data_IF_888615419543
#
_entry.id   IF_888615419543
#
_cell.length_a   1.000
_cell.length_b   1.000
_cell.length_c   1.000
_cell.angle_alpha   90.00
_cell.angle_beta   90.00
_cell.angle_gamma   90.00
#
_symmetry.space_group_name_H-M   'P 1'
#
loop_
_entity.id
_entity.type
_entity.pdbx_description
1 polymer ?
#
# COMPACT_ATOMS: atom_id res chain seq x y z
N UNK A 1 5.80 -7.62 -8.56
CA UNK A 1 4.33 -7.57 -9.15
C UNK A 1 3.68 -7.73 -7.64
N UNK A 2 2.27 -6.70 -7.03
CA UNK A 2 1.98 -6.47 -6.02
C UNK A 2 0.45 -6.80 -6.08
N UNK A 3 -0.25 -6.33 -6.54
CA UNK A 3 -1.64 -5.88 -7.04
C UNK A 3 -1.61 -5.59 -8.91
N UNK A 4 -2.87 -6.72 -9.37
CA UNK A 4 -2.82 -6.14 -10.63
C UNK A 4 -4.58 -5.41 -10.71
N UNK A 5 -4.62 -4.36 -11.63
CA UNK A 5 -6.02 -3.71 -11.62
C UNK A 5 -6.88 -4.48 -12.68
N UNK A 6 -7.95 -4.96 -12.01
CA UNK A 6 -8.78 -6.35 -13.30
C UNK A 6 -9.63 -5.02 -14.03
N UNK A 7 -10.31 -4.02 -13.26
CA UNK A 7 -11.70 -3.08 -13.29
C UNK A 7 -11.21 -1.92 -13.41
N UNK A 8 -11.17 -0.99 -13.99
CA UNK A 8 -10.98 0.50 -13.33
C UNK A 8 -12.03 1.12 -14.07
N UNK A 9 -12.89 1.59 -13.72
CA UNK A 9 -14.06 2.74 -14.06
C UNK A 9 -13.83 4.39 -13.06
N UNK A 10 -14.95 5.06 -13.24
CA UNK A 10 -14.74 6.10 -12.09
C UNK A 10 -15.70 5.60 -11.27
N UNK A 11 -16.37 4.77 -10.71
CA UNK A 11 -16.92 4.65 -9.96
C UNK A 11 -16.63 2.74 -8.99
N UNK A 12 -15.83 2.06 -9.60
CA UNK A 12 -15.08 1.03 -9.42
C UNK A 12 -14.01 0.86 -9.85
N UNK A 13 -13.16 0.64 -8.70
CA UNK A 13 -12.07 0.11 -8.91
C UNK A 13 -11.75 -1.35 -8.45
N UNK A 14 -11.28 -2.04 -9.31
CA UNK A 14 -10.93 -3.79 -8.74
C UNK A 14 -9.67 -3.86 -8.98
N UNK A 15 -9.02 -4.44 -7.67
CA UNK A 15 -8.33 -5.05 -7.53
C UNK A 15 -7.41 -6.38 -7.17
N UNK A 16 -6.89 -7.36 -7.82
CA UNK A 16 -6.20 -8.54 -8.35
C UNK A 16 -5.24 -8.90 -7.44
N UNK A 17 -4.93 -10.35 -6.82
CA UNK A 17 -3.69 -10.76 -6.39
C UNK A 17 -3.87 -12.19 -6.57
N UNK A 18 -3.36 -12.66 -7.71
CA UNK A 18 -2.81 -13.80 -7.99
C UNK A 18 -1.69 -14.51 -6.81
N UNK A 19 -1.98 -16.44 -6.39
CA UNK A 19 -0.49 -16.54 -6.19
C UNK A 19 0.64 -16.40 -7.37
N UNK A 20 1.50 -16.40 -7.18
CA UNK A 20 3.83 -15.82 -7.61
C UNK A 20 3.70 -17.19 -8.41
N UNK A 21 4.45 -17.35 -9.26
CA UNK A 21 4.71 -18.23 -9.83
C UNK A 21 6.01 -19.23 -8.69
N UNK A 22 6.22 -19.09 -8.13
CA UNK A 22 7.37 -19.65 -6.83
C UNK A 22 5.80 -20.87 -6.40
N UNK A 23 4.63 -20.12 -5.93
CA UNK A 23 3.61 -21.02 -5.61
C UNK A 23 3.04 -22.07 -6.01
N UNK A 24 3.13 -21.69 -7.61
CA UNK A 24 2.49 -22.53 -8.22
C UNK A 24 3.78 -23.49 -8.72
N UNK A 25 4.89 -23.19 -8.67
CA UNK A 25 5.70 -24.57 -9.06
C UNK A 25 5.79 -25.15 -8.10
N UNK A 26 5.25 -24.60 -6.50
CA UNK A 26 5.70 -25.88 -5.21
C UNK A 26 4.31 -26.48 -5.80
N UNK A 27 3.57 -26.23 -6.07
CA UNK A 27 2.32 -27.01 -6.00
C UNK A 27 2.46 -27.93 -7.24
N UNK A 28 2.83 -27.74 -8.07
CA UNK A 28 3.48 -28.84 -9.18
C UNK A 28 4.44 -29.50 -8.74
N UNK A 29 5.84 -29.23 -8.15
CA UNK A 29 6.62 -30.03 -7.53
C UNK A 29 6.13 -31.44 -7.00
N UNK A 30 5.55 -30.40 -5.74
CA UNK A 30 5.26 -31.44 -4.64
C UNK A 30 3.86 -32.52 -5.20
N UNK A 31 2.68 -32.05 -6.32
CA UNK A 31 2.16 -33.09 -6.91
C UNK A 31 2.71 -33.86 -7.53
N UNK A 32 3.52 -33.57 -8.30
CA UNK A 32 4.46 -34.81 -9.14
C UNK A 32 4.91 -35.65 -8.39
N UNK A 33 5.78 -35.22 -7.18
CA UNK A 33 6.38 -36.20 -6.37
C UNK A 33 5.33 -37.21 -6.19
N UNK A 34 3.96 -36.69 -5.75
CA UNK A 34 2.96 -37.99 -4.66
C UNK A 34 2.22 -38.31 -6.17
N UNK A 35 2.66 -38.00 -7.45
CA UNK A 35 1.78 -38.96 -9.01
C UNK A 35 2.66 -39.97 -9.02
N UNK A 36 4.11 -39.58 -8.99
CA UNK A 36 5.37 -40.53 -9.07
C UNK A 36 5.40 -41.63 -7.84
N UNK A 37 5.23 -41.05 -6.48
CA UNK A 37 5.11 -42.50 -5.86
C UNK A 37 3.74 -43.34 -6.09
N UNK A 38 2.78 -42.51 -6.06
CA UNK A 38 1.70 -43.61 -6.92
C UNK A 38 1.46 -44.36 -8.02
N UNK A 39 2.22 -43.77 -8.95
CA UNK A 39 2.29 -44.37 -9.68
C UNK A 39 3.86 -45.85 -10.09
N UNK A 40 4.92 -45.81 -9.55
CA UNK A 40 5.93 -46.42 -8.96
C UNK A 40 5.87 -47.47 -7.81
N UNK A 41 4.90 -47.59 -7.31
CA UNK A 41 4.17 -48.22 -6.06
C UNK A 41 3.53 -49.46 -6.60
N UNK A 42 3.72 -50.50 -6.44
CA UNK A 42 3.02 -51.54 -6.80
C UNK A 42 2.24 -52.19 -5.41
N UNK A 43 1.76 -51.10 -4.29
CA UNK A 43 1.25 -51.06 -3.47
C UNK A 43 -0.69 -51.10 -3.91
N UNK A 44 -1.66 -51.40 -3.15
CA UNK A 44 -3.15 -51.05 -3.18
C UNK A 44 -3.56 -49.30 -3.62
N UNK A 45 -4.48 -50.05 -4.02
CA UNK A 45 -5.14 -48.56 -4.55
C UNK A 45 -5.15 -47.20 -3.36
N UNK A 46 -5.78 -47.94 -2.30
CA UNK A 46 -5.58 -46.84 -1.14
C UNK A 46 -4.39 -45.98 -0.80
N UNK A 47 -3.10 -47.16 -0.65
CA UNK A 47 -1.91 -46.41 -0.28
C UNK A 47 -1.87 -45.34 -1.58
N UNK A 48 -1.55 -45.97 -2.47
CA UNK A 48 -1.52 -44.65 -3.91
C UNK A 48 -2.41 -43.48 -3.78
N UNK A 49 -3.93 -43.90 -3.28
CA UNK A 49 -4.79 -42.30 -3.15
C UNK A 49 -4.19 -41.68 -1.46
N UNK A 50 -3.69 -42.18 -0.67
CA UNK A 50 -2.97 -41.86 0.34
C UNK A 50 -1.89 -40.45 -0.11
N UNK A 51 -1.07 -41.57 -0.63
CA UNK A 51 0.09 -40.57 -1.30
C UNK A 51 -0.15 -39.42 -2.12
N UNK A 52 -1.46 -39.85 -3.33
CA UNK A 52 -1.35 -38.59 -3.82
C UNK A 52 -2.37 -37.65 -2.73
N UNK A 53 -3.04 -37.95 -2.21
CA UNK A 53 -4.12 -36.95 -1.44
C UNK A 53 -2.68 -36.24 -0.22
N UNK A 54 -2.03 -37.07 -0.06
CA UNK A 54 -0.80 -36.26 1.57
C UNK A 54 -0.22 -35.00 0.51
N UNK A 55 0.91 -35.63 -0.92
CA UNK A 55 1.07 -34.44 -1.66
C UNK A 55 0.74 -33.39 -2.05
N UNK A 56 -1.19 -33.80 -2.52
CA UNK A 56 -1.98 -32.53 -3.02
C UNK A 56 -2.27 -31.64 -1.91
N UNK A 57 -2.28 -32.35 -0.45
CA UNK A 57 -2.84 -31.72 0.61
C UNK A 57 -1.53 -30.79 1.32
N UNK A 58 0.15 -31.14 1.44
CA UNK A 58 0.84 -30.15 1.63
C UNK A 58 1.14 -29.58 0.12
N UNK A 59 0.78 -29.78 -0.58
CA UNK A 59 0.90 -28.57 -1.91
C UNK A 59 -0.01 -27.35 -1.83
N UNK A 60 -1.11 -28.04 -1.46
CA UNK A 60 -2.22 -26.75 -1.34
C UNK A 60 -2.08 -26.10 -0.03
N UNK A 61 -1.59 -26.65 1.42
CA UNK A 61 -0.89 -25.51 2.20
C UNK A 61 0.04 -24.55 2.06
N UNK A 62 0.92 -24.63 0.92
CA UNK A 62 1.90 -24.17 0.52
C UNK A 62 1.45 -22.61 -0.64
N UNK A 63 -0.15 -22.87 -0.68
CA UNK A 63 -0.19 -22.14 -2.13
C UNK A 63 -0.21 -21.04 -1.50
N UNK A 64 -0.25 -19.72 -2.17
CA UNK A 64 -0.67 -18.29 -1.53
C UNK A 64 -1.98 -18.05 -1.51
N UNK A 65 -2.49 -17.21 -0.81
CA UNK A 65 -3.90 -16.46 -0.80
C UNK A 65 -3.82 -15.67 -1.95
N UNK A 66 -4.98 -15.93 -2.47
CA UNK A 66 -5.54 -14.67 -3.65
C UNK A 66 -6.71 -13.88 -2.67
N UNK A 67 -5.69 -12.49 -3.37
CA UNK A 67 -6.25 -11.39 -2.76
C UNK A 67 -7.19 -10.27 -3.60
N UNK A 68 -8.32 -9.71 -3.56
CA UNK A 68 -9.12 -9.11 -4.34
C UNK A 68 -9.46 -7.55 -3.03
N UNK A 69 -9.28 -7.00 -4.00
CA UNK A 69 -9.97 -5.46 -2.98
C UNK A 69 -10.50 -4.83 -3.97
N UNK A 70 -11.74 -4.51 -3.87
CA UNK A 70 -12.82 -3.98 -4.54
C UNK A 70 -13.22 -2.42 -4.35
N UNK A 71 -13.31 -1.48 -4.72
CA UNK A 71 -13.31 -0.26 -4.38
C UNK A 71 -14.90 0.33 -5.03
N UNK A 72 -15.93 0.49 -4.75
CA UNK A 72 -17.12 0.71 -5.09
C UNK A 72 -17.78 2.08 -4.37
N UNK A 73 -17.34 3.21 -5.37
CA UNK A 73 -18.00 4.78 -5.03
C UNK A 73 -19.89 4.74 -5.26
N UNK A 74 -20.33 3.78 -6.10
CA UNK A 74 -21.81 3.69 -6.04
C UNK A 74 -22.45 3.33 -4.80
N UNK A 75 -21.60 2.48 -4.25
CA UNK A 75 -22.18 2.06 -3.04
C UNK A 75 -21.67 2.34 -1.38
N UNK A 76 -20.67 2.79 -1.82
CA UNK A 76 -19.64 3.91 -0.74
C UNK A 76 -18.87 2.75 -0.06
N UNK A 77 -18.61 1.70 -0.62
CA UNK A 77 -18.17 0.24 0.30
C UNK A 77 -16.68 -0.58 -0.25
N UNK A 78 -15.78 -0.43 0.35
CA UNK A 78 -14.73 -1.14 0.10
C UNK A 78 -15.29 -2.41 0.42
N UNK A 79 -14.88 -3.90 -0.76
CA UNK A 79 -14.73 -5.58 -0.31
C UNK A 79 -13.25 -5.59 -0.35
N UNK A 80 -12.67 -5.70 1.33
CA UNK A 80 -11.51 -6.69 0.85
C UNK A 80 -11.68 -8.41 0.99
N UNK A 81 -11.29 -9.02 -0.10
CA UNK A 81 -11.89 -10.12 0.32
C UNK A 81 -10.49 -11.04 0.11
N UNK A 82 -10.31 -11.85 0.76
CA UNK A 82 -9.07 -13.10 0.92
C UNK A 82 -9.92 -14.39 0.72
N UNK A 83 -9.32 -15.19 -0.33
CA UNK A 83 -9.46 -16.53 -0.41
C UNK A 83 -8.24 -17.31 -0.72
N UNK A 84 -8.52 -18.01 0.65
CA UNK A 84 -7.60 -19.36 0.59
C UNK A 84 -8.01 -20.50 -0.04
N UNK A 85 -7.27 -21.60 -1.18
CA UNK A 85 -7.44 -22.31 -1.77
C UNK A 85 -7.38 -23.53 -0.93
N UNK A 86 -6.64 -23.74 0.25
CA UNK A 86 -6.48 -24.52 1.65
C UNK A 86 -8.38 -24.60 2.17
N UNK A 87 -8.46 -23.25 2.72
CA UNK A 87 -9.49 -23.35 3.47
C UNK A 87 -11.07 -23.81 2.22
N UNK A 88 -11.12 -23.55 0.78
CA UNK A 88 -11.99 -23.95 -0.16
C UNK A 88 -11.75 -25.33 0.22
N UNK A 89 -11.06 -26.03 0.10
CA UNK A 89 -10.93 -27.64 -0.52
C UNK A 89 -11.41 -28.26 1.16
N UNK A 90 -10.87 -28.19 2.45
CA UNK A 90 -11.39 -28.48 3.57
C UNK A 90 -12.30 -28.30 3.82
N UNK A 91 -13.24 -27.02 3.53
CA UNK A 91 -14.12 -26.39 4.12
C UNK A 91 -15.28 -27.39 3.05
N UNK A 92 -15.45 -27.62 1.85
CA UNK A 92 -16.25 -28.40 0.49
C UNK A 92 -17.43 -27.23 0.38
N UNK A 93 -16.93 -25.69 0.70
CA UNK A 93 -18.78 -24.85 0.82
C UNK A 93 -18.02 -23.67 0.84
N UNK A 94 -19.23 -22.94 0.74
CA UNK A 94 -19.12 -21.52 0.43
C UNK A 94 -19.05 -20.41 1.40
N UNK A 95 -17.85 -21.40 2.70
CA UNK A 95 -17.39 -20.56 4.13
C UNK A 95 -15.69 -20.10 3.56
N UNK A 96 -15.49 -20.12 2.58
CA UNK A 96 -13.88 -19.81 2.33
C UNK A 96 -13.22 -18.78 2.32
N UNK A 97 -14.28 -17.73 2.30
CA UNK A 97 -14.06 -16.10 2.00
C UNK A 97 -13.87 -15.57 2.99
N UNK A 98 -12.60 -14.93 3.68
CA UNK A 98 -12.73 -14.08 4.37
C UNK A 98 -13.29 -12.44 3.67
N UNK A 99 -14.28 -11.98 3.86
CA UNK A 99 -14.60 -10.62 3.36
C UNK A 99 -14.61 -9.37 4.52
N UNK A 100 -13.74 -8.79 4.42
CA UNK A 100 -14.12 -7.66 5.00
C UNK A 100 -14.81 -6.26 4.49
N UNK A 101 -15.74 -6.27 4.95
CA UNK A 101 -16.90 -4.29 4.09
C UNK A 101 -16.32 -3.36 5.01
N UNK A 102 -15.43 -2.20 4.77
CA UNK A 102 -15.90 -1.11 5.37
C UNK A 102 -15.96 0.12 4.03
N UNK A 103 -17.09 0.81 5.15
CA UNK A 103 -17.59 2.16 4.08
C UNK A 103 -16.55 3.14 3.54
N UNK A 104 -16.36 3.61 2.44
CA UNK A 104 -15.56 4.05 2.15
C UNK A 104 -14.87 5.69 2.56
N UNK A 105 -16.24 6.38 3.35
CA UNK A 105 -16.17 7.53 3.99
C UNK A 105 -15.35 7.31 5.39
N UNK A 106 -15.30 6.00 5.67
CA UNK A 106 -13.79 5.82 7.19
C UNK A 106 -12.71 6.18 6.53
N UNK A 107 -12.47 5.50 5.12
CA UNK A 107 -10.69 5.74 4.75
C UNK A 107 -10.31 7.59 4.59
N UNK A 108 -9.39 7.81 5.41
CA UNK A 108 -8.77 9.16 5.42
C UNK A 108 -7.41 9.17 4.78
N UNK A 109 -6.93 8.25 4.96
CA UNK A 109 -5.58 8.13 4.25
C UNK A 109 -5.05 6.22 3.56
N UNK A 110 -4.00 6.33 2.97
CA UNK A 110 -3.34 5.30 2.19
C UNK A 110 -1.85 5.71 2.02
N UNK A 111 -1.21 4.82 3.29
CA UNK A 111 0.26 5.33 3.54
C UNK A 111 0.63 3.53 2.83
N UNK A 112 2.16 3.55 2.60
CA UNK A 112 3.10 2.63 2.40
C UNK A 112 3.63 2.10 3.22
N UNK A 113 3.71 1.13 4.06
CA UNK A 113 4.22 0.75 5.51
C UNK A 113 5.94 -0.30 4.71
N UNK A 114 6.49 -0.09 5.78
CA UNK A 114 7.68 -1.07 5.26
C UNK A 114 8.17 -1.85 6.56
N UNK A 115 7.66 -3.36 6.34
CA UNK A 115 7.68 -4.35 7.31
C UNK A 115 8.87 -5.04 7.05
N UNK A 116 9.43 -4.92 8.28
CA UNK A 116 10.91 -5.83 7.96
C UNK A 116 10.85 -7.09 8.08
N UNK A 117 11.10 -7.91 7.42
CA UNK A 117 11.10 -9.61 7.20
C UNK A 117 11.95 -9.94 8.17
N UNK A 118 12.52 -10.66 8.90
CA UNK A 118 13.73 -10.99 10.04
C UNK A 118 14.72 -11.81 9.14
N UNK A 119 14.51 -12.26 7.71
CA UNK A 119 15.64 -12.83 7.22
C UNK A 119 15.80 -12.27 5.70
N UNK A 120 14.86 -12.06 5.55
CA UNK A 120 14.10 -11.63 3.89
C UNK A 120 14.11 -10.03 3.61
N UNK A 121 15.11 -9.12 4.54
CA UNK A 121 15.10 -7.99 3.73
C UNK A 121 13.68 -7.28 4.31
N UNK A 122 13.43 -5.85 3.44
CA UNK A 122 12.71 -4.73 3.31
C UNK A 122 11.52 -5.20 2.42
N UNK A 123 9.88 -5.58 3.34
CA UNK A 123 8.82 -5.73 2.61
C UNK A 123 8.33 -4.36 2.96
N UNK A 124 7.02 -4.01 1.44
CA UNK A 124 6.40 -3.20 1.34
C UNK A 124 4.95 -3.70 1.23
N UNK A 125 4.09 -3.00 1.90
CA UNK A 125 2.54 -2.85 1.58
C UNK A 125 1.98 -2.07 1.96
N UNK A 126 0.64 -1.51 1.39
CA UNK A 126 -0.71 -0.47 1.37
C UNK A 126 -1.40 -1.10 2.43
N UNK A 127 -1.48 0.09 3.70
CA UNK A 127 -2.27 0.20 4.51
C UNK A 127 -3.24 1.41 4.31
N UNK A 128 -4.66 0.61 4.38
CA UNK A 128 -5.51 1.57 4.86
C UNK A 128 -5.73 2.43 6.06
N UNK A 129 -5.71 3.60 6.05
CA UNK A 129 -5.79 4.03 7.38
C UNK A 129 -7.24 4.82 7.48
N UNK A 130 -7.97 4.44 8.84
CA UNK A 130 -9.51 5.11 9.23
C UNK A 130 -9.30 6.21 10.04
N UNK A 131 -10.63 6.89 9.90
CA UNK A 131 -10.73 8.09 10.71
C UNK A 131 -10.76 7.35 11.93
N UNK A 132 -11.42 6.07 12.12
CA UNK A 132 -11.56 5.37 13.78
C UNK A 132 -10.06 4.94 14.63
N UNK A 133 -8.97 5.70 13.88
CA UNK A 133 -7.32 5.27 14.11
C UNK A 133 -7.16 4.10 13.75
N UNK A 134 -7.86 2.69 13.32
CA UNK A 134 -7.38 1.84 12.75
C UNK A 134 -6.76 1.86 11.76
N UNK A 135 -5.89 0.48 11.24
CA UNK A 135 -5.06 0.32 10.27
C UNK A 135 -5.73 -0.76 9.73
N UNK A 136 -5.53 -0.87 8.25
CA UNK A 136 -5.79 -2.81 8.25
C UNK A 136 -4.59 -2.48 6.58
N UNK A 137 -4.10 -3.85 6.39
CA UNK A 137 -2.87 -3.63 5.59
C UNK A 137 -3.96 -4.46 4.27
N UNK A 138 -3.98 -3.71 3.05
CA UNK A 138 -4.99 -4.32 1.95
C UNK A 138 -4.21 -5.49 1.60
N UNK A 139 -3.23 -6.08 1.62
CA UNK A 139 -2.91 -7.62 1.47
C UNK A 139 -1.91 -7.90 3.23
N UNK A 140 -2.35 -9.36 2.94
CA UNK A 140 -1.56 -9.86 4.43
C UNK A 140 -0.11 -10.19 4.39
N UNK A 141 0.63 -10.30 2.85
CA UNK A 141 1.52 -10.59 2.30
C UNK A 141 2.27 -9.55 1.98
N UNK A 142 3.50 -9.01 2.59
CA UNK A 142 4.38 -7.97 1.95
C UNK A 142 5.02 -8.49 0.31
N UNK A 143 5.42 -7.33 -0.08
CA UNK A 143 6.19 -8.13 -1.38
C UNK A 143 7.10 -6.80 -1.27
N UNK A 144 7.87 -7.90 -1.43
CA UNK A 144 9.96 -8.42 -1.41
C UNK A 144 9.88 -7.32 -2.16
N UNK A 145 11.02 -5.99 -1.78
CA UNK A 145 11.74 -5.79 -3.10
C UNK A 145 11.23 -4.69 -4.61
N UNK A 146 9.85 -4.57 -4.19
CA UNK A 146 8.90 -3.88 -5.45
C UNK A 146 8.56 -2.64 -4.43
N UNK A 147 8.94 -1.74 -4.00
CA UNK A 147 8.06 -0.37 -3.45
C UNK A 147 7.94 0.53 -4.69
N UNK A 148 8.01 0.32 -5.97
CA UNK A 148 7.62 1.15 -6.77
C UNK A 148 6.23 1.12 -7.17
N UNK A 149 6.00 -0.43 -6.97
CA UNK A 149 4.66 -1.33 -7.61
C UNK A 149 3.65 -0.86 -6.56
N UNK A 150 4.25 -1.40 -4.88
CA UNK A 150 3.70 -0.92 -3.78
C UNK A 150 2.67 0.85 -3.75
N UNK A 151 3.66 1.57 -3.99
CA UNK A 151 3.58 3.03 -3.86
C UNK A 151 2.91 3.44 -5.25
N UNK A 152 3.08 2.79 -6.62
CA UNK A 152 2.12 3.07 -7.72
C UNK A 152 0.78 2.46 -7.14
N UNK A 153 0.35 1.68 -6.81
CA UNK A 153 -1.40 0.65 -6.17
C UNK A 153 -1.59 2.03 -5.26
N UNK A 154 -1.03 2.39 -4.58
CA UNK A 154 -1.12 3.50 -3.16
C UNK A 154 -1.24 4.92 -3.92
N UNK A 155 -0.57 4.94 -4.80
CA UNK A 155 -1.35 6.56 -5.44
C UNK A 155 -2.53 6.32 -6.37
N UNK A 156 -2.55 5.06 -6.69
CA UNK A 156 -3.73 4.39 -7.51
C UNK A 156 -5.22 4.71 -7.15
N UNK A 157 -5.08 4.14 -5.79
CA UNK A 157 -6.32 3.99 -4.72
C UNK A 157 -6.18 5.52 -4.10
N UNK A 158 -5.45 6.23 -3.75
CA UNK A 158 -5.49 7.97 -3.66
C UNK A 158 -6.19 8.90 -4.34
N UNK A 159 -5.28 7.99 -5.76
CA UNK A 159 -6.66 9.44 -6.58
C UNK A 159 -7.89 8.74 -7.29
N UNK A 160 -7.75 7.38 -6.80
CA UNK A 160 -9.08 7.10 -7.19
C UNK A 160 -10.51 7.71 -5.95
N UNK A 161 -10.16 7.48 -4.88
CA UNK A 161 -10.56 8.05 -3.38
C UNK A 161 -10.91 9.51 -3.46
N UNK A 162 -9.64 10.42 -4.25
CA UNK A 162 -9.55 11.74 -4.35
C UNK A 162 -9.33 12.41 -2.46
N UNK A 163 -8.05 11.36 -1.86
CA UNK A 163 -8.48 11.78 -0.29
C UNK A 163 -7.40 13.20 -0.52
N UNK A 164 -6.38 13.29 -1.66
CA UNK A 164 -5.54 14.36 -1.63
C UNK A 164 -6.29 15.62 -2.18
N UNK A 165 -8.00 15.89 -1.95
CA UNK A 165 -8.53 16.93 -2.05
C UNK A 165 -8.41 17.89 -0.91
N UNK A 166 -7.42 18.36 -0.60
CA UNK A 166 -6.93 19.57 0.49
C UNK A 166 -8.58 20.30 0.67
N UNK A 167 -8.94 20.44 1.39
CA UNK A 167 -10.21 21.38 1.65
C UNK A 167 -9.93 22.53 1.05
N UNK A 168 -10.22 22.90 0.13
CA UNK A 168 -10.05 24.60 -0.27
C UNK A 168 -10.09 25.73 0.23
N UNK A 169 -10.73 25.44 1.52
CA UNK A 169 -10.67 26.00 2.93
C UNK A 169 -9.53 26.93 3.48
N UNK A 170 -8.57 26.34 3.35
CA UNK A 170 -7.26 26.22 4.45
C UNK A 170 -6.23 27.52 3.52
N UNK A 171 -6.56 28.21 2.46
CA UNK A 171 -5.53 28.87 1.53
C UNK A 171 -6.16 30.17 1.94
N UNK A 172 -7.47 30.43 1.86
CA UNK A 172 -8.16 31.48 2.06
C UNK A 172 -8.16 32.86 3.13
N UNK A 173 -7.48 32.28 4.17
CA UNK A 173 -7.21 32.90 5.74
C UNK A 173 -6.13 33.80 5.94
N UNK A 174 -5.02 33.19 5.40
CA UNK A 174 -4.01 34.00 5.24
C UNK A 174 -3.27 35.22 4.07
N UNK A 175 -4.20 35.64 3.14
CA UNK A 175 -4.13 36.88 2.26
C UNK A 175 -5.13 37.98 2.55
N UNK A 176 -5.10 38.66 3.94
CA UNK A 176 -5.52 39.72 4.10
C UNK A 176 -4.85 40.39 5.32
N UNK A 177 -3.82 41.31 5.56
CA UNK A 177 -3.75 42.57 4.38
C UNK A 177 -1.70 42.61 4.46
N UNK A 178 -1.23 43.73 3.46
CA UNK A 178 -1.22 45.13 3.67
C UNK A 178 -0.34 45.10 2.08
N UNK A 179 -1.14 45.91 1.00
CA UNK A 179 -0.05 46.04 -0.05
C UNK A 179 0.35 47.44 -0.36
N UNK A 180 1.13 47.98 -0.60
CA UNK A 180 1.76 49.17 -1.34
C UNK A 180 2.39 50.16 -0.38
N UNK A 181 3.94 50.72 -0.58
CA UNK A 181 4.22 51.03 -1.64
C UNK A 181 5.53 50.95 -1.38
N UNK A 182 6.54 50.05 -3.11
CA UNK A 182 7.54 50.97 -3.65
C UNK A 182 8.00 52.01 -4.12
N UNK A 183 9.14 52.70 -3.51
CA UNK A 183 9.92 52.88 -4.61
C UNK A 183 11.56 53.64 -4.74
N UNK A 184 12.22 53.50 -5.76
CA UNK A 184 13.77 53.37 -5.27
C UNK A 184 14.24 54.82 -5.43
N UNK A 185 15.35 54.53 -5.29
CA UNK A 185 16.86 55.77 -5.14
C UNK A 185 17.22 56.10 -6.13
N UNK A 186 17.73 57.35 -6.34
CA UNK A 186 19.56 57.60 -6.05
C UNK A 186 19.47 59.25 -5.90
N UNK A 187 21.14 58.83 -4.81
CA UNK A 187 22.54 60.10 -5.04
C UNK A 187 22.06 61.23 -5.80
N UNK A 188 22.82 61.95 -4.24
CA UNK A 188 23.86 62.93 -4.88
C UNK A 188 24.67 64.10 -3.87
N UNK A 189 25.44 64.01 -3.15
CA UNK A 189 26.73 65.07 -3.07
C UNK A 189 25.90 66.40 -2.11
N UNK A 190 26.77 66.93 -0.76
CA UNK A 190 27.63 67.61 -0.63
C UNK A 190 26.97 69.12 -0.41
N UNK A 191 26.92 69.71 1.08
CA UNK A 191 27.95 70.74 1.67
C UNK A 191 27.41 71.54 2.88
N UNK A 192 28.84 71.84 3.89
CA UNK A 192 28.57 72.84 4.82
C UNK A 192 28.12 72.14 6.44
N UNK A 193 29.58 71.98 7.14
CA UNK A 193 30.50 72.97 7.39
C UNK A 193 29.99 73.44 8.75
N UNK A 194 30.44 73.45 9.81
CA UNK A 194 31.13 74.15 11.04
C UNK A 194 31.48 73.20 12.33
N UNK A 195 32.74 72.85 12.23
CA UNK A 195 33.92 73.60 13.18
C UNK A 195 33.36 73.58 14.37
N UNK A 196 34.32 72.90 15.28
CA UNK A 196 35.66 73.80 15.89
C UNK A 196 36.38 72.89 16.61
N UNK A 197 37.42 73.32 16.82
CA UNK A 197 38.94 72.57 17.24
C UNK A 197 39.00 71.94 18.87
N UNK A 198 39.86 71.45 19.35
CA UNK A 198 40.57 70.57 20.73
C UNK A 198 41.00 72.45 21.36
N UNK A 199 41.65 72.31 22.06
CA UNK A 199 43.05 71.35 22.36
C UNK A 199 42.39 70.98 23.96
N UNK A 200 43.47 69.43 24.60
CA UNK A 200 44.16 69.22 25.53
C UNK A 200 43.69 68.48 26.74
N UNK A 201 44.41 67.13 26.30
CA UNK A 201 45.31 66.00 27.61
C UNK A 201 45.49 67.06 28.61
N UNK A 202 45.63 67.40 29.95
CA UNK A 202 47.00 66.97 30.90
C UNK A 202 46.40 65.75 31.95
N UNK A 203 47.15 64.41 32.28
CA UNK A 203 47.47 63.79 33.18
C UNK A 203 47.24 64.40 34.58
N UNK A 204 46.13 63.72 35.36
CA UNK A 204 46.74 63.25 36.75
C UNK A 204 46.44 61.27 36.83
#
# INVERSE_FOLDING_TARGET
MYMLVEDHSDSVLHLTRSPGIRSWSLLVGISSVGLAAAYYSEDSLGWKLFYLAGCLFVAVQNLEDWEEAIFQKDSGKVFLKTFNLYKKLLTLSRAGHEQVVVPLDEIRAVNVEEEKVRYFGKGYLVVLRFVTGFSHPLTQSAVMGCRSDVEAVAKLITGFLELNKVPADKYIENSSETDVSDEEEPFSEIYGSSSLEGPGEPDF
#
